data_IF_312854868756
#
_entry.id   IF_312854868756
#
_cell.length_a   1.000
_cell.length_b   1.000
_cell.length_c   1.000
_cell.angle_alpha   90.00
_cell.angle_beta   90.00
_cell.angle_gamma   90.00
#
_symmetry.space_group_name_H-M   'P 1'
#
loop_
_entity.id
_entity.type
_entity.pdbx_description
1 polymer ?
#
# COMPACT_ATOMS: atom_id res chain seq x y z
N UNK A 1 25.10 -4.27 2.13
CA UNK A 1 23.85 -3.79 1.71
C UNK A 1 22.85 -3.61 2.98
N UNK A 2 22.04 -2.53 3.52
CA UNK A 2 21.60 -2.43 4.57
C UNK A 2 21.06 -3.99 5.03
N UNK A 3 21.16 -4.47 6.08
CA UNK A 3 20.31 -5.33 6.81
C UNK A 3 19.25 -5.00 7.58
N UNK A 4 17.65 -5.22 6.54
CA UNK A 4 16.13 -5.71 7.28
C UNK A 4 16.18 -6.97 7.88
N UNK A 5 15.25 -6.50 8.46
CA UNK A 5 15.14 -7.57 9.64
C UNK A 5 13.85 -8.23 9.14
N UNK A 6 12.88 -7.36 8.58
CA UNK A 6 10.99 -7.87 8.10
C UNK A 6 11.11 -8.16 6.59
N UNK A 7 12.34 -7.23 6.15
CA UNK A 7 12.50 -7.26 4.42
C UNK A 7 13.68 -7.91 4.00
N UNK A 8 13.48 -8.39 2.64
CA UNK A 8 14.79 -8.89 1.78
C UNK A 8 14.79 -7.87 0.90
N UNK A 9 15.62 -7.38 0.15
CA UNK A 9 15.87 -6.69 -1.15
C UNK A 9 17.04 -7.23 -2.20
N UNK A 10 16.39 -7.74 -3.03
CA UNK A 10 17.50 -7.62 -3.82
C UNK A 10 17.45 -7.21 -5.05
N UNK A 11 18.41 -6.63 -5.56
CA UNK A 11 18.37 -5.72 -7.12
C UNK A 11 18.95 -6.74 -7.77
N UNK A 12 17.89 -7.15 -9.34
CA UNK A 12 18.59 -7.95 -10.61
C UNK A 12 19.21 -7.19 -11.44
N UNK A 13 19.77 -7.83 -12.54
CA UNK A 13 20.64 -7.45 -13.27
C UNK A 13 20.16 -6.38 -14.07
N UNK A 14 18.83 -6.20 -14.49
CA UNK A 14 18.03 -5.07 -14.58
C UNK A 14 17.96 -3.69 -14.17
N UNK A 15 18.49 -4.07 -12.93
CA UNK A 15 19.05 -2.92 -12.05
C UNK A 15 17.12 -2.82 -11.11
N UNK A 16 16.24 -3.85 -10.96
CA UNK A 16 14.96 -3.97 -10.35
C UNK A 16 15.11 -4.76 -9.24
N UNK A 17 14.77 -4.25 -7.86
CA UNK A 17 14.64 -3.83 -6.87
C UNK A 17 13.43 -5.11 -6.08
N UNK A 18 13.93 -6.33 -6.12
CA UNK A 18 12.58 -6.61 -5.71
C UNK A 18 12.65 -6.66 -3.99
N UNK A 19 11.50 -6.03 -3.27
CA UNK A 19 11.34 -5.76 -1.74
C UNK A 19 10.64 -6.97 -1.61
N UNK A 20 11.13 -8.02 -1.02
CA UNK A 20 10.08 -9.08 0.02
C UNK A 20 10.30 -9.00 1.61
N UNK A 21 8.73 -8.44 1.39
CA UNK A 21 8.37 -8.46 3.30
C UNK A 21 8.03 -9.82 4.04
N UNK A 22 9.05 -10.22 4.48
CA UNK A 22 8.82 -11.57 4.98
C UNK A 22 9.21 -11.48 7.04
N UNK A 23 7.89 -11.00 7.78
CA UNK A 23 8.26 -10.83 9.16
C UNK A 23 8.59 -11.95 9.74
N UNK A 24 9.80 -12.33 10.10
CA UNK A 24 10.26 -13.79 11.20
C UNK A 24 9.26 -13.51 12.66
N UNK A 25 9.11 -14.65 12.48
CA UNK A 25 8.11 -15.85 13.53
C UNK A 25 6.59 -15.22 13.50
N UNK A 26 6.12 -15.19 12.62
CA UNK A 26 4.80 -14.25 12.16
C UNK A 26 4.57 -15.16 10.70
N UNK A 27 3.07 -15.67 10.97
CA UNK A 27 2.59 -16.32 10.35
C UNK A 27 1.86 -15.48 9.04
N UNK A 28 1.98 -14.03 9.29
CA UNK A 28 1.02 -12.69 8.68
C UNK A 28 2.02 -11.35 8.27
N UNK A 29 2.01 -10.97 7.43
CA UNK A 29 2.91 -9.77 7.86
C UNK A 29 2.18 -8.35 8.37
N UNK A 30 1.82 -7.44 8.95
CA UNK A 30 1.67 -6.57 9.43
C UNK A 30 2.17 -5.15 9.33
N UNK A 31 1.71 -3.91 9.34
CA UNK A 31 2.31 -2.62 9.44
C UNK A 31 3.31 -2.98 11.13
N UNK A 32 4.27 -2.74 11.54
CA UNK A 32 4.04 -2.06 13.00
C UNK A 32 5.57 -1.02 12.85
N UNK A 33 5.87 -0.57 13.69
CA UNK A 33 6.66 0.68 13.99
C UNK A 33 7.96 0.54 13.23
N UNK A 34 8.52 -0.81 13.29
CA UNK A 34 9.63 -1.13 13.16
C UNK A 34 9.27 -1.91 11.32
N UNK A 35 8.58 -1.59 10.83
CA UNK A 35 8.65 -2.31 9.56
C UNK A 35 8.17 -0.77 8.76
N UNK A 36 7.82 -0.30 9.37
CA UNK A 36 7.25 1.46 8.56
C UNK A 36 8.87 2.20 8.56
N UNK A 37 9.88 2.12 9.75
CA UNK A 37 11.01 2.51 9.59
C UNK A 37 11.83 1.65 8.13
N UNK A 38 11.56 0.47 8.60
CA UNK A 38 12.70 -0.59 7.49
C UNK A 38 12.30 0.16 5.67
N UNK A 39 10.66 0.20 5.88
CA UNK A 39 10.35 0.25 4.66
C UNK A 39 10.57 2.08 4.18
N UNK A 40 10.80 3.02 5.06
CA UNK A 40 11.27 4.29 4.51
C UNK A 40 12.41 4.54 4.34
N UNK A 41 13.49 3.43 5.00
CA UNK A 41 14.85 3.22 4.38
C UNK A 41 14.86 2.65 2.79
N UNK A 42 13.86 1.58 2.76
CA UNK A 42 14.37 1.15 1.29
C UNK A 42 13.44 1.81 0.44
N UNK A 43 12.62 2.69 0.67
CA UNK A 43 12.00 4.11 -0.22
C UNK A 43 13.37 4.31 -0.21
N UNK A 44 13.91 4.66 0.31
CA UNK A 44 15.44 5.89 0.40
C UNK A 44 16.27 4.97 -0.44
N UNK A 45 16.89 4.18 -0.19
CA UNK A 45 17.73 3.62 -1.18
C UNK A 45 17.28 3.33 -2.71
N UNK A 46 16.25 2.99 -2.92
CA UNK A 46 15.52 2.43 -4.23
C UNK A 46 15.62 4.25 -4.94
N UNK A 47 15.57 5.06 -4.23
CA UNK A 47 15.61 6.75 -4.59
C UNK A 47 16.58 6.90 -4.99
N UNK A 48 17.33 6.60 -3.95
CA UNK A 48 18.46 7.72 -3.60
C UNK A 48 19.68 6.36 -5.05
N UNK A 49 19.44 5.02 -5.44
CA UNK A 49 20.94 4.50 -6.14
C UNK A 49 20.34 4.37 -7.52
N UNK A 50 21.25 5.21 -7.59
CA UNK A 50 21.30 5.44 -9.47
C UNK A 50 21.55 4.06 -10.36
N UNK A 51 21.90 2.92 -9.91
CA UNK A 51 21.79 1.51 -10.44
C UNK A 51 20.07 0.94 -10.41
N UNK A 52 19.58 1.25 -9.36
CA UNK A 52 17.91 0.83 -9.57
C UNK A 52 17.17 2.01 -10.26
N UNK A 53 15.91 1.20 -10.99
CA UNK A 53 15.26 1.85 -11.76
C UNK A 53 14.30 1.69 -11.49
N UNK A 54 13.85 0.57 -10.64
CA UNK A 54 12.13 0.66 -9.84
C UNK A 54 12.13 -0.49 -8.88
N UNK A 55 11.50 -0.83 -8.19
CA UNK A 55 11.24 -1.89 -7.41
C UNK A 55 9.80 -2.11 -7.52
N UNK A 56 9.80 -3.81 -7.49
CA UNK A 56 8.57 -4.60 -7.03
C UNK A 56 8.62 -5.05 -5.52
N UNK A 57 7.30 -4.77 -5.09
CA UNK A 57 7.22 -5.12 -3.20
C UNK A 57 6.13 -6.17 -3.36
N UNK A 58 6.72 -7.73 -2.62
CA UNK A 58 5.87 -8.56 -2.77
C UNK A 58 5.90 -9.51 -1.73
N UNK A 59 5.25 -10.68 -0.88
CA UNK A 59 5.38 -11.21 0.47
C UNK A 59 6.44 -12.44 -0.30
N UNK A 60 6.70 -12.80 1.09
CA UNK A 60 7.56 -14.06 1.40
C UNK A 60 6.98 -15.29 1.74
N UNK A 61 5.19 -15.02 2.12
CA UNK A 61 4.24 -15.63 2.63
C UNK A 61 3.56 -16.15 1.84
N UNK A 62 2.32 -16.69 2.51
CA UNK A 62 0.95 -17.32 1.57
C UNK A 62 0.04 -16.52 1.45
N UNK A 63 0.40 -15.29 2.30
CA UNK A 63 -0.39 -13.88 2.26
C UNK A 63 0.09 -12.37 2.18
N UNK A 64 -0.10 -11.52 1.19
CA UNK A 64 0.41 -10.35 0.87
C UNK A 64 1.06 -9.65 2.67
N UNK A 65 -0.30 -9.25 3.25
CA UNK A 65 -0.53 -8.39 4.55
C UNK A 65 -1.83 -7.87 5.04
N UNK A 66 -1.71 -8.32 6.55
CA UNK A 66 -3.08 -7.96 7.14
C UNK A 66 -3.48 -6.50 7.30
N UNK A 67 -2.50 -5.93 6.85
CA UNK A 67 -2.59 -4.43 6.97
C UNK A 67 -2.02 -4.08 8.51
N UNK A 68 -2.25 -2.77 9.24
CA UNK A 68 -1.82 -2.42 10.64
C UNK A 68 -1.84 -3.44 11.74
N UNK A 69 -1.00 -3.24 12.40
CA UNK A 69 -0.88 -4.51 13.68
C UNK A 69 -1.87 -4.06 15.01
N UNK A 70 -3.21 -4.34 14.93
CA UNK A 70 -4.01 -3.97 15.88
C UNK A 70 -3.67 -3.70 17.12
N UNK A 71 -2.55 -4.57 17.68
CA UNK A 71 -1.95 -4.14 19.42
C UNK A 71 -1.14 -2.71 18.80
N UNK A 72 -0.62 -2.24 18.03
CA UNK A 72 0.05 -1.33 17.49
C UNK A 72 -1.13 -0.05 17.19
N UNK A 73 -2.25 -0.37 16.71
CA UNK A 73 -3.39 0.72 17.40
C UNK A 73 -4.26 0.81 18.47
N UNK A 74 -4.21 -0.43 19.11
CA UNK A 74 -4.86 0.09 20.53
C UNK A 74 -3.66 0.46 21.77
N UNK A 75 -2.85 0.29 21.36
CA UNK A 75 -1.50 1.07 22.07
C UNK A 75 -1.72 2.44 22.00
N UNK A 76 -1.83 2.68 20.42
CA UNK A 76 -1.49 4.75 19.88
C UNK A 76 -2.77 5.07 20.82
N UNK A 77 -4.19 4.25 20.95
CA UNK A 77 -5.36 4.92 21.15
C UNK A 77 -5.16 5.23 23.02
N UNK A 78 -4.65 4.30 23.50
CA UNK A 78 -3.99 4.08 24.66
C UNK A 78 -3.45 5.38 25.63
N UNK A 79 -2.42 5.84 24.38
CA UNK A 79 -1.28 6.82 24.37
C UNK A 79 -1.98 8.07 24.37
N UNK A 80 -2.90 7.96 23.54
CA UNK A 80 -3.24 9.42 22.89
C UNK A 80 -4.42 9.51 24.71
N UNK A 81 -5.16 8.45 24.99
CA UNK A 81 -6.30 8.69 25.91
C UNK A 81 -5.90 9.47 27.80
N UNK A 82 -4.42 8.55 27.57
CA UNK A 82 -3.42 8.77 28.60
C UNK A 82 -3.30 10.35 28.78
N UNK A 83 -2.17 10.80 27.43
CA UNK A 83 -1.74 12.61 27.00
C UNK A 83 -2.92 13.36 27.51
N UNK A 84 -4.38 12.82 26.98
CA UNK A 84 -5.00 13.86 26.58
C UNK A 84 -6.00 14.45 27.81
N UNK A 85 -5.81 13.04 28.92
CA UNK A 85 -6.32 13.65 30.26
C UNK A 85 -5.31 14.64 30.89
N UNK A 86 -4.14 14.82 30.52
CA UNK A 86 -3.21 16.05 30.90
C UNK A 86 -3.31 17.03 30.24
N UNK A 87 -3.05 16.97 28.84
CA UNK A 87 -2.75 17.98 27.81
C UNK A 87 -3.73 17.84 26.40
N UNK A 88 -4.70 18.21 25.65
CA UNK A 88 -5.51 18.04 25.14
C UNK A 88 -4.51 18.37 23.82
N UNK A 89 -4.42 19.36 23.27
CA UNK A 89 -3.52 19.96 22.38
C UNK A 89 -2.37 19.06 22.23
N UNK A 90 -1.62 18.51 23.55
CA UNK A 90 -0.52 17.52 22.95
C UNK A 90 -0.80 16.36 22.13
N UNK A 91 -1.68 15.83 23.03
CA UNK A 91 -2.43 14.56 22.77
C UNK A 91 -2.91 14.39 21.30
N UNK A 92 -3.51 15.79 21.02
CA UNK A 92 -3.70 16.02 19.14
C UNK A 92 -2.74 15.99 18.47
N UNK A 93 -1.73 16.74 18.80
CA UNK A 93 -0.41 16.43 17.63
C UNK A 93 0.17 15.11 17.72
N UNK A 94 0.35 14.44 18.75
CA UNK A 94 0.51 12.89 19.13
C UNK A 94 0.21 11.90 18.28
N UNK A 95 -1.14 12.45 18.65
CA UNK A 95 -2.15 11.46 17.10
C UNK A 95 -1.97 11.82 16.07
N UNK A 96 -1.90 13.20 15.66
CA UNK A 96 -1.68 13.49 14.14
C UNK A 96 -0.42 12.89 13.67
N UNK A 97 0.94 13.04 14.27
CA UNK A 97 2.25 12.63 13.88
C UNK A 97 2.03 11.07 13.53
N UNK A 98 1.53 10.78 14.30
CA UNK A 98 1.63 8.74 14.92
C UNK A 98 0.50 8.19 13.11
N UNK A 99 -0.58 8.95 13.15
CA UNK A 99 -1.72 8.39 11.77
C UNK A 99 -1.08 9.04 10.67
N UNK A 100 -0.82 10.54 10.89
CA UNK A 100 0.22 10.75 9.23
C UNK A 100 1.37 10.03 8.72
N UNK A 101 2.30 9.07 9.61
CA UNK A 101 3.26 8.74 9.30
C UNK A 101 3.13 7.83 8.28
N UNK A 102 2.27 6.89 8.20
CA UNK A 102 1.75 5.56 7.86
C UNK A 102 1.62 6.48 5.66
N UNK A 103 0.85 7.51 6.15
CA UNK A 103 -0.37 8.38 4.97
C UNK A 103 1.71 9.16 4.48
N UNK A 104 2.51 9.97 4.88
CA UNK A 104 3.41 10.32 4.61
C UNK A 104 4.30 9.59 3.91
N UNK A 105 4.87 8.35 4.58
CA UNK A 105 5.86 7.14 3.92
C UNK A 105 4.70 6.78 2.58
N UNK A 106 3.98 6.38 2.54
CA UNK A 106 3.16 5.90 0.93
C UNK A 106 3.06 7.38 0.05
N UNK A 107 3.08 8.44 0.57
CA UNK A 107 3.03 9.81 -0.25
C UNK A 107 4.90 9.61 -0.90
N UNK A 108 5.70 9.54 0.10
CA UNK A 108 7.05 9.78 -0.10
C UNK A 108 7.55 8.81 -1.06
N UNK A 109 6.69 7.41 -0.96
CA UNK A 109 6.97 5.78 -2.13
C UNK A 109 6.57 6.63 -3.48
N UNK A 110 5.24 7.05 -3.72
CA UNK A 110 4.99 7.53 -4.86
C UNK A 110 5.33 8.75 -5.39
N UNK A 111 6.23 9.70 -4.75
CA UNK A 111 6.91 10.82 -5.63
C UNK A 111 8.50 10.29 -5.45
N UNK A 112 8.79 9.09 -5.23
CA UNK A 112 10.34 9.16 -4.96
C UNK A 112 11.21 8.88 -6.19
N UNK A 113 10.28 9.19 -7.32
CA UNK A 113 11.19 9.18 -8.69
C UNK A 113 11.65 8.17 -9.43
N UNK A 114 11.50 6.90 -8.57
CA UNK A 114 11.69 5.34 -9.27
C UNK A 114 9.99 4.48 -9.46
N UNK A 115 10.19 3.94 -10.66
CA UNK A 115 8.45 3.14 -10.77
C UNK A 115 8.51 1.91 -9.63
N UNK A 116 7.31 1.92 -8.96
CA UNK A 116 7.10 0.90 -7.43
C UNK A 116 5.83 0.12 -8.11
N UNK A 117 5.88 -1.44 -8.28
CA UNK A 117 4.49 -2.10 -8.42
C UNK A 117 4.62 -2.85 -7.21
N UNK A 118 3.41 -2.85 -6.90
CA UNK A 118 2.95 -4.17 -5.81
C UNK A 118 2.75 -5.41 -6.39
N UNK A 119 3.37 -7.13 -5.98
CA UNK A 119 3.17 -7.88 -6.59
C UNK A 119 2.32 -8.31 -5.73
N UNK A 120 0.70 -8.69 -5.72
CA UNK A 120 0.23 -9.22 -4.45
C UNK A 120 -0.47 -10.62 -4.77
N UNK A 121 0.66 -11.61 -3.76
CA UNK A 121 0.35 -12.82 -3.81
C UNK A 121 -0.63 -13.11 -2.84
N UNK A 122 -1.34 -13.09 -2.29
CA UNK A 122 -2.37 -13.38 -1.35
C UNK A 122 -3.61 -12.48 -0.91
N UNK A 123 -3.98 -12.96 0.28
CA UNK A 123 -4.52 -11.62 1.12
C UNK A 123 -3.85 -10.12 1.65
N UNK A 124 -4.29 -9.16 0.88
CA UNK A 124 -3.92 -7.80 1.32
C UNK A 124 -5.07 -6.75 1.79
N UNK A 125 -5.14 -6.36 2.90
CA UNK A 125 -6.47 -5.60 4.06
C UNK A 125 -5.46 -4.59 4.16
N UNK A 126 -6.74 -3.76 4.59
CA UNK A 126 -6.62 -2.07 4.98
C UNK A 126 -4.95 -1.53 4.86
N UNK A 127 -4.07 -1.06 5.60
CA UNK A 127 -2.88 -0.38 5.26
C UNK A 127 -2.12 -1.19 4.33
N UNK A 128 -1.94 -2.73 3.87
CA UNK A 128 -1.05 -3.36 3.24
C UNK A 128 -1.84 -2.87 1.60
N UNK A 129 -3.23 -2.63 1.27
CA UNK A 129 -4.03 -2.78 0.32
C UNK A 129 -3.37 -0.82 -0.28
N UNK A 130 -3.93 -0.03 1.06
CA UNK A 130 -3.56 1.05 1.19
C UNK A 130 -2.02 1.36 0.32
N UNK A 131 -0.72 0.57 0.86
CA UNK A 131 0.50 0.49 0.44
C UNK A 131 0.35 0.10 -1.44
N UNK A 132 0.09 -0.48 -1.67
CA UNK A 132 -0.55 -1.04 -3.09
C UNK A 132 -0.82 -0.14 -3.63
N UNK A 133 -2.28 0.78 -3.22
CA UNK A 133 -2.59 1.78 -4.07
C UNK A 133 -1.86 2.78 -4.31
N UNK A 134 -0.69 3.10 -3.85
CA UNK A 134 0.29 3.94 -3.83
C UNK A 134 1.59 3.54 -4.47
N UNK A 135 1.86 2.54 -5.09
CA UNK A 135 2.41 1.83 -6.07
C UNK A 135 2.19 2.58 -7.50
N UNK A 136 2.97 2.84 -8.41
CA UNK A 136 2.48 3.21 -9.37
C UNK A 136 1.88 1.75 -10.61
N UNK A 137 2.32 0.32 -10.29
CA UNK A 137 1.58 -0.88 -10.72
C UNK A 137 0.90 -1.48 -10.03
N UNK A 138 0.40 -2.07 -10.09
CA UNK A 138 -0.49 -3.56 -9.10
C UNK A 138 -0.46 -4.57 -10.17
N UNK A 139 -0.27 -5.97 -9.46
CA UNK A 139 -0.34 -6.69 -9.94
C UNK A 139 -1.10 -8.20 -9.04
N UNK A 140 -2.11 -8.72 -9.36
CA UNK A 140 -2.44 -9.57 -8.42
C UNK A 140 -2.64 -10.92 -8.99
N UNK A 141 -2.00 -12.54 -8.31
CA UNK A 141 -2.34 -13.37 -8.49
C UNK A 141 -3.46 -13.57 -8.85
N UNK A 142 -3.63 -15.09 -10.17
CA UNK A 142 -5.03 -15.51 -10.29
C UNK A 142 -5.28 -16.59 -9.44
N UNK A 143 -5.73 -16.24 -8.29
CA UNK A 143 -6.11 -17.09 -7.06
C UNK A 143 -7.19 -17.09 -6.48
N UNK A 144 -7.69 -17.75 -5.61
CA UNK A 144 -9.43 -17.53 -4.92
C UNK A 144 -8.30 -16.98 -3.29
N UNK A 145 -7.04 -17.62 -3.00
CA UNK A 145 -6.71 -17.12 -2.06
C UNK A 145 -6.51 -15.37 -1.93
N UNK A 146 -6.17 -14.86 -3.25
CA UNK A 146 -6.39 -13.62 -2.80
C UNK A 146 -7.56 -12.63 -2.95
N UNK A 147 -7.40 -11.65 -1.68
CA UNK A 147 -8.61 -11.01 -1.26
C UNK A 147 -7.85 -9.64 -1.11
N UNK A 148 -8.41 -8.39 -1.57
CA UNK A 148 -8.23 -6.83 -1.16
C UNK A 148 -9.54 -6.20 -1.07
N UNK A 149 -9.06 -5.80 0.33
CA UNK A 149 -10.06 -5.08 0.60
C UNK A 149 -9.57 -3.88 1.77
N UNK A 150 -9.90 -2.40 1.85
CA UNK A 150 -10.37 -1.85 2.92
C UNK A 150 -11.21 -1.82 4.23
N UNK A 151 -10.81 -2.80 4.97
CA UNK A 151 -11.84 -3.34 5.90
C UNK A 151 -12.07 -3.03 7.55
N UNK A 152 -11.69 -1.48 7.06
CA UNK A 152 -11.64 -0.67 8.02
C UNK A 152 -12.81 0.10 8.91
N UNK A 153 -14.10 -0.36 8.37
CA UNK A 153 -15.69 0.31 8.88
C UNK A 153 -15.95 -1.01 9.83
N UNK A 154 -15.33 -1.76 9.51
CA UNK A 154 -15.95 -3.13 10.09
C UNK A 154 -15.27 -3.24 11.19
N UNK A 155 -14.07 -2.22 11.99
CA UNK A 155 -13.54 -2.17 12.94
C UNK A 155 -13.92 -0.79 13.86
N UNK A 156 -14.65 -0.12 13.27
CA UNK A 156 -15.05 1.31 13.45
C UNK A 156 -14.22 2.28 13.15
N UNK A 157 -13.35 2.22 12.49
CA UNK A 157 -12.54 3.30 11.55
C UNK A 157 -13.06 3.62 10.39
N UNK A 158 -11.75 3.98 9.64
CA UNK A 158 -11.62 4.45 8.28
C UNK A 158 -10.43 4.42 7.49
N UNK A 159 -9.94 3.93 6.38
CA UNK A 159 -8.61 3.60 5.77
C UNK A 159 -7.92 5.11 5.91
N UNK A 160 -6.48 4.75 6.97
CA UNK A 160 -6.15 6.40 7.26
C UNK A 160 -4.65 6.50 6.44
N UNK A 161 -4.17 5.68 5.58
CA UNK A 161 -3.27 5.76 4.82
C UNK A 161 -3.14 6.29 3.33
N UNK A 162 -4.56 6.35 3.16
CA UNK A 162 -4.75 7.46 1.94
C UNK A 162 -5.73 6.56 0.88
N UNK A 163 -6.66 5.64 1.51
CA UNK A 163 -7.36 4.72 0.55
C UNK A 163 -8.43 5.40 0.00
N UNK A 164 -9.09 6.31 1.75
CA UNK A 164 -10.13 6.97 1.16
C UNK A 164 -10.16 8.18 -0.31
N UNK A 165 -8.11 8.69 -0.31
CA UNK A 165 -8.00 9.35 -1.16
C UNK A 165 -7.25 8.74 -2.52
N UNK A 166 -6.89 7.48 -2.46
CA UNK A 166 -6.43 6.58 -3.85
C UNK A 166 -7.34 5.79 -4.39
N UNK A 167 -8.74 5.34 -3.70
CA UNK A 167 -9.51 4.65 -4.14
C UNK A 167 -10.98 5.58 -4.88
N UNK A 168 -11.34 6.56 -4.82
CA UNK A 168 -12.15 7.10 -5.55
C UNK A 168 -11.12 7.83 -6.94
N UNK A 169 -9.63 7.95 -6.56
CA UNK A 169 -9.15 8.34 -7.86
C UNK A 169 -8.96 7.28 -8.74
N UNK A 170 -8.89 6.02 -8.61
CA UNK A 170 -8.82 4.63 -9.32
C UNK A 170 -9.97 4.53 -9.91
N UNK A 171 -11.08 4.45 -9.26
CA UNK A 171 -12.63 3.70 -9.51
C UNK A 171 -13.73 4.66 -10.02
N UNK A 172 -14.27 4.24 -10.21
CA UNK A 172 -15.96 5.10 -10.09
C UNK A 172 -16.28 5.76 -8.94
N UNK A 173 -17.08 6.63 -8.79
CA UNK A 173 -17.10 7.10 -7.28
C UNK A 173 -18.54 6.15 -6.53
N UNK A 174 -19.38 5.77 -7.26
CA UNK A 174 -20.18 4.82 -6.84
C UNK A 174 -19.45 3.58 -6.22
N UNK A 175 -18.39 2.87 -7.21
CA UNK A 175 -17.40 1.99 -6.39
C UNK A 175 -16.86 1.76 -5.42
N UNK A 176 -15.93 3.59 -5.54
CA UNK A 176 -15.56 3.53 -4.69
C UNK A 176 -16.16 3.99 -3.08
N UNK A 177 -17.07 4.54 -3.20
CA UNK A 177 -17.91 4.60 -1.98
C UNK A 177 -18.91 2.96 -1.60
N UNK A 178 -19.32 2.12 -2.11
CA UNK A 178 -19.48 1.47 -1.49
C UNK A 178 -18.35 0.18 -0.97
N UNK A 179 -17.54 0.36 -1.80
CA UNK A 179 -16.26 -0.08 -1.37
C UNK A 179 -15.53 0.02 0.41
N UNK A 180 -15.80 1.61 0.17
CA UNK A 180 -15.15 1.94 1.80
C UNK A 180 -16.13 2.11 2.67
N UNK A 181 -17.62 1.76 2.44
CA UNK A 181 -18.34 2.08 3.46
C UNK A 181 -18.89 0.78 4.01
N UNK A 182 -18.71 -0.74 3.17
CA UNK A 182 -18.73 -1.31 3.27
C UNK A 182 -17.80 -2.60 3.53
N UNK A 183 -16.49 -2.25 3.63
CA UNK A 183 -15.10 -3.19 3.51
C UNK A 183 -15.00 -4.72 2.91
N UNK A 184 -16.08 -4.36 1.75
CA UNK A 184 -15.91 -5.91 1.25
C UNK A 184 -14.69 -6.39 0.71
N UNK A 185 -14.72 -7.73 0.31
CA UNK A 185 -13.57 -8.08 -0.25
C UNK A 185 -13.67 -8.26 -1.81
N UNK A 186 -12.46 -8.14 -2.11
CA UNK A 186 -12.00 -7.86 -4.12
C UNK A 186 -11.38 -9.25 -4.26
N UNK A 187 -11.90 -9.98 -5.37
CA UNK A 187 -10.88 -10.67 -5.90
C UNK A 187 -10.40 -10.08 -7.02
N UNK A 188 -9.36 -10.69 -7.71
CA UNK A 188 -8.46 -10.06 -8.44
C UNK A 188 -9.47 -9.38 -9.77
N UNK A 189 -10.66 -10.25 -10.07
CA UNK A 189 -11.05 -9.49 -11.36
C UNK A 189 -11.76 -8.55 -11.23
N UNK A 190 -12.74 -8.59 -9.81
CA UNK A 190 -13.27 -7.54 -9.19
C UNK A 190 -12.53 -5.85 -9.59
N UNK A 191 -11.33 -6.84 -8.72
CA UNK A 191 -10.33 -5.51 -8.20
C UNK A 191 -10.22 -4.90 -9.74
N UNK A 192 -9.30 -5.63 -11.02
CA UNK A 192 -8.94 -5.29 -12.32
C UNK A 192 -10.24 -4.45 -12.80
N UNK A 193 -11.70 -4.66 -12.75
CA UNK A 193 -12.95 -4.28 -13.77
C UNK A 193 -12.90 -2.84 -12.37
N UNK A 194 -12.60 -2.59 -10.98
CA UNK A 194 -12.85 -1.26 -10.88
C UNK A 194 -11.33 -0.76 -10.87
N UNK A 195 -10.12 -0.52 -11.75
CA UNK A 195 -9.09 0.03 -12.06
C UNK A 195 -8.17 0.03 -10.69
N UNK A 196 -8.44 -0.95 -9.50
CA UNK A 196 -7.82 -0.82 -8.56
C UNK A 196 -6.48 -1.40 -8.72
N UNK A 197 -6.33 -3.09 -9.57
CA UNK A 197 -4.97 -3.75 -10.09
C UNK A 197 -5.10 -3.40 -11.50
N UNK A 198 -3.74 -3.43 -12.31
CA UNK A 198 -3.63 -3.52 -13.31
C UNK A 198 -3.63 -4.87 -14.14
N UNK A 199 -2.99 -5.46 -13.56
CA UNK A 199 -3.10 -7.49 -14.03
C UNK A 199 -3.48 -8.17 -12.96
N UNK A 200 -3.55 -9.48 -13.59
CA UNK A 200 -3.75 -10.59 -13.01
C UNK A 200 -2.32 -11.19 -13.81
N UNK A 201 -1.97 -12.22 -13.11
CA UNK A 201 -1.02 -13.20 -13.60
C UNK A 201 -1.01 -14.47 -12.61
N UNK A 202 -0.51 -15.32 -13.86
CA UNK A 202 -0.43 -17.10 -12.43
C UNK A 202 0.55 -16.70 -11.84
N UNK A 203 0.15 -17.41 -10.68
CA UNK A 203 1.28 -17.48 -8.98
C UNK A 203 2.38 -17.40 -9.26
N UNK A 204 3.07 -18.20 -10.57
CA UNK A 204 3.97 -18.21 -10.82
C UNK A 204 4.82 -16.90 -11.51
N UNK A 205 4.16 -16.54 -12.05
CA UNK A 205 4.52 -15.44 -13.31
C UNK A 205 4.40 -13.72 -12.59
N UNK A 206 3.89 -14.38 -11.01
CA UNK A 206 3.32 -12.36 -10.42
C UNK A 206 4.79 -11.50 -10.35
N UNK A 207 5.63 -11.97 -9.62
CA UNK A 207 6.77 -11.15 -10.07
C UNK A 207 7.44 -10.81 -11.08
N UNK A 208 7.42 -11.75 -12.01
CA UNK A 208 8.40 -11.44 -13.39
C UNK A 208 7.33 -10.22 -14.18
N UNK A 209 5.68 -10.82 -13.83
CA UNK A 209 4.92 -9.56 -14.75
C UNK A 209 4.88 -8.17 -13.94
N UNK A 210 5.39 -8.35 -12.53
CA UNK A 210 5.68 -6.60 -11.82
C UNK A 210 6.97 -6.08 -12.79
N UNK A 211 7.80 -6.95 -12.52
CA UNK A 211 9.33 -6.91 -13.11
C UNK A 211 9.01 -6.36 -14.73
N UNK A 212 8.16 -6.66 -15.47
CA UNK A 212 8.10 -6.81 -16.59
C UNK A 212 7.15 -5.23 -16.92
N UNK A 213 6.03 -4.82 -15.78
CA UNK A 213 5.81 -3.41 -15.95
C UNK A 213 6.65 -2.25 -15.76
N UNK A 214 7.85 -2.12 -15.15
CA UNK A 214 9.04 -1.29 -14.71
C UNK A 214 9.70 -1.38 -16.18
N UNK A 215 9.97 -2.45 -16.66
CA UNK A 215 10.96 -2.50 -18.38
C UNK A 215 10.11 -1.88 -19.35
N UNK A 216 8.85 -1.99 -19.35
CA UNK A 216 8.13 -1.34 -20.37
C UNK A 216 7.99 0.13 -20.32
N UNK A 217 8.77 0.08 -19.45
CA UNK A 217 8.73 2.19 -18.93
C UNK A 217 7.35 2.57 -18.27
N UNK A 218 6.71 2.11 -17.22
CA UNK A 218 5.85 2.47 -16.29
C UNK A 218 6.42 3.77 -15.32
N UNK A 219 5.93 4.84 -15.88
CA UNK A 219 6.27 5.84 -15.04
C UNK A 219 5.99 6.32 -13.90
N UNK A 220 6.85 6.75 -13.02
CA UNK A 220 6.81 7.19 -11.60
C UNK A 220 5.61 8.04 -11.18
N UNK A 221 4.91 8.00 -11.74
CA UNK A 221 3.91 9.71 -11.77
C UNK A 221 2.38 8.65 -11.05
N UNK A 222 2.00 8.98 -10.48
CA UNK A 222 0.32 8.59 -10.26
C UNK A 222 -0.59 9.55 -11.08
N UNK A 223 -1.68 8.81 -11.41
CA UNK A 223 -2.73 9.63 -12.49
C UNK A 223 -2.92 11.08 -12.26
N UNK A 224 -3.31 11.21 -10.85
CA UNK A 224 -3.82 12.62 -10.03
C UNK A 224 -2.31 13.52 -9.88
N UNK A 225 -1.31 13.17 -9.65
CA UNK A 225 -0.13 14.18 -10.50
C UNK A 225 0.29 14.28 -11.41
N UNK A 226 -0.40 14.25 -12.53
CA UNK A 226 -0.71 14.55 -13.64
C UNK A 226 -1.89 16.02 -14.13
N UNK A 227 -1.01 17.02 -14.99
CA UNK A 227 -1.87 17.94 -15.30
C UNK A 227 -3.11 17.25 -15.80
N UNK A 228 -4.04 18.30 -15.56
CA UNK A 228 -5.28 17.79 -16.25
C UNK A 228 -6.30 16.09 -15.65
N UNK A 229 -5.92 15.72 -14.87
CA UNK A 229 -6.95 14.49 -14.38
C UNK A 229 -7.95 15.08 -13.68
N UNK A 230 -8.60 14.08 -14.22
CA UNK A 230 -10.22 14.44 -13.83
C UNK A 230 -10.98 12.57 -13.03
N UNK A 231 -10.93 12.91 -11.96
CA UNK A 231 -11.98 11.59 -11.34
C UNK A 231 -12.19 10.50 -12.41
N UNK A 232 -12.50 9.41 -11.88
CA UNK A 232 -13.50 8.64 -12.71
C UNK A 232 -14.81 8.62 -12.50
N UNK A 233 -15.46 8.84 -13.46
CA UNK A 233 -17.36 9.15 -12.95
C UNK A 233 -17.41 10.48 -12.78
N UNK A 234 -16.66 11.27 -13.25
CA UNK A 234 -17.25 13.04 -12.77
C UNK A 234 -17.31 13.13 -11.50
N UNK A 235 -17.35 14.63 -11.46
CA UNK A 235 -17.40 15.02 -9.99
C UNK A 235 -18.91 14.79 -9.27
N UNK A 236 -18.97 14.39 -8.25
CA UNK A 236 -20.07 13.96 -7.46
C UNK A 236 -21.40 14.77 -7.48
N UNK A 237 -21.53 16.02 -7.95
CA UNK A 237 -22.41 16.73 -8.44
C UNK A 237 -22.98 17.10 -9.61
N UNK A 238 -22.11 16.15 -10.38
CA UNK A 238 -22.95 16.06 -11.64
C UNK A 238 -23.90 15.24 -12.37
N UNK A 239 -25.31 15.67 -12.22
CA UNK A 239 -26.52 15.32 -12.06
C UNK A 239 -27.01 15.44 -13.42
#
# INVERSE_FOLDING_TARGET
>A
MAEYKNFKVETDADGIALVTWDMPGRSMNVFTEEVMDELDRIVDQVAGDAAIKGAVITSGKDTFSGGADLTMLQRMLGLFAEEKAKDEDKAIRLLFDNVGRMTGLFRKLETSGKPWVSAINGTCMGGAFELSLACHGRVAADSDKVKMALPEVKVGIFPGAGGTQRVPRLADTQSALQMLTSGQNLSPKKAKAMNLIHEIAEPKKLVETAKAMIRNGLKPVQPWDEKGFKLPGGPVYSA
#
